data_IF_106983062139
#
_entry.id   IF_106983062139
#
_cell.length_a   1.000
_cell.length_b   1.000
_cell.length_c   1.000
_cell.angle_alpha   90.00
_cell.angle_beta   90.00
_cell.angle_gamma   90.00
#
_symmetry.space_group_name_H-M   'P 1'
#
loop_
_entity.id
_entity.type
_entity.pdbx_description
1 polymer ?
#
# COMPACT_ATOMS: atom_id res chain seq x y z
N UNK A 1 17.81 8.92 11.59
CA UNK A 1 16.37 8.89 10.93
C UNK A 1 17.04 9.11 9.65
N UNK A 2 16.41 8.11 9.01
CA UNK A 2 16.47 7.65 7.42
C UNK A 2 15.56 9.05 6.86
N UNK A 3 16.75 9.86 5.43
CA UNK A 3 16.12 10.57 4.82
C UNK A 3 14.93 10.45 4.46
N UNK A 4 13.72 11.16 4.44
CA UNK A 4 13.02 10.99 3.14
C UNK A 4 12.92 10.82 1.95
N UNK A 5 14.08 10.75 1.20
CA UNK A 5 14.24 10.85 -0.37
C UNK A 5 14.67 8.90 -0.33
N UNK A 6 15.26 8.62 0.66
CA UNK A 6 15.40 7.10 1.12
C UNK A 6 14.78 6.39 1.08
N UNK A 7 13.04 7.04 2.19
CA UNK A 7 12.37 5.67 2.14
C UNK A 7 11.30 5.85 0.85
N UNK A 8 11.33 6.63 0.13
CA UNK A 8 10.57 7.05 -0.81
C UNK A 8 11.19 6.18 -1.94
N UNK A 9 12.52 6.08 -1.97
CA UNK A 9 13.39 5.38 -3.16
C UNK A 9 13.10 3.73 -2.35
N UNK A 10 13.04 3.58 -1.56
CA UNK A 10 12.62 1.90 -1.03
C UNK A 10 11.19 1.47 -1.12
N UNK A 11 10.21 2.49 -0.64
CA UNK A 11 9.16 2.26 -1.09
C UNK A 11 8.63 1.82 -2.50
N UNK A 12 9.57 2.76 -3.49
CA UNK A 12 9.32 2.53 -4.82
C UNK A 12 9.71 1.13 -5.26
N UNK A 13 10.73 0.40 -4.93
CA UNK A 13 11.21 -0.71 -5.24
C UNK A 13 10.54 -1.90 -4.34
N UNK A 14 9.55 -1.56 -3.70
CA UNK A 14 8.40 -2.74 -3.50
C UNK A 14 7.44 -2.53 -4.05
N UNK A 15 6.41 -1.21 -3.97
CA UNK A 15 5.61 -0.70 -4.83
C UNK A 15 6.04 0.07 -5.81
N UNK A 16 6.20 -0.22 -6.98
CA UNK A 16 6.82 0.58 -7.99
C UNK A 16 5.31 1.19 -9.20
N UNK A 17 4.20 0.95 -8.38
CA UNK A 17 2.94 1.84 -8.59
C UNK A 17 2.95 3.31 -8.07
N UNK A 18 3.28 3.34 -6.98
CA UNK A 18 3.65 4.75 -5.87
C UNK A 18 4.02 5.46 -6.68
N UNK A 19 3.70 6.47 -7.12
CA UNK A 19 4.57 7.78 -7.74
C UNK A 19 5.36 8.29 -6.18
N UNK A 20 6.14 9.09 -7.21
CA UNK A 20 7.10 9.99 -5.84
C UNK A 20 6.42 11.40 -5.44
N UNK A 21 5.55 11.45 -6.36
CA UNK A 21 4.98 12.87 -5.79
C UNK A 21 3.91 12.88 -5.00
N UNK A 22 2.89 11.76 -5.06
CA UNK A 22 1.93 11.12 -4.48
C UNK A 22 2.76 10.59 -2.75
N UNK A 23 3.70 10.11 -2.74
CA UNK A 23 4.41 9.80 -1.39
C UNK A 23 5.54 10.60 -0.67
N UNK A 24 5.81 11.97 -1.70
CA UNK A 24 6.16 13.24 -0.81
C UNK A 24 5.08 14.35 0.09
N UNK A 25 4.05 13.57 -0.16
CA UNK A 25 3.09 14.13 0.55
C UNK A 25 2.87 14.03 1.82
N UNK A 26 3.68 12.95 2.39
CA UNK A 26 3.64 12.10 3.23
C UNK A 26 5.06 12.65 3.88
N UNK A 27 4.46 12.79 5.71
CA UNK A 27 5.97 12.56 6.60
C UNK A 27 6.79 11.49 6.89
N UNK A 28 8.57 11.36 7.32
CA UNK A 28 8.58 10.54 7.71
C UNK A 28 8.49 9.46 8.34
N UNK A 29 7.85 9.61 9.45
CA UNK A 29 7.46 8.58 9.58
C UNK A 29 5.88 8.06 9.15
N UNK A 30 5.18 8.42 8.62
CA UNK A 30 4.38 7.65 8.00
C UNK A 30 4.86 6.80 6.57
N UNK A 31 5.66 7.23 5.77
CA UNK A 31 6.44 6.74 5.27
C UNK A 31 7.59 5.82 5.43
N UNK A 32 7.75 5.78 6.79
CA UNK A 32 8.37 4.78 7.37
C UNK A 32 7.50 3.56 7.75
N UNK A 33 6.27 3.84 8.60
CA UNK A 33 5.35 2.76 8.59
C UNK A 33 5.07 2.04 7.20
N UNK A 34 4.89 2.88 6.56
CA UNK A 34 4.40 2.45 5.19
C UNK A 34 5.49 0.93 4.70
N UNK A 35 7.06 1.69 4.76
CA UNK A 35 7.76 0.80 4.46
C UNK A 35 7.72 -0.54 5.71
N UNK A 36 7.83 -0.24 6.42
CA UNK A 36 7.51 -1.43 7.46
C UNK A 36 6.02 -2.48 6.67
N UNK A 37 5.13 -1.89 6.93
CA UNK A 37 4.00 -2.77 6.38
C UNK A 37 4.26 -3.40 5.04
N UNK A 38 5.04 -3.17 4.40
CA UNK A 38 5.53 -3.69 2.87
C UNK A 38 6.59 -4.99 3.15
N UNK A 39 7.61 -4.52 3.82
CA UNK A 39 8.35 -5.28 4.46
C UNK A 39 7.91 -6.37 5.23
N UNK A 40 7.09 -6.47 6.03
CA UNK A 40 6.10 -7.53 6.66
C UNK A 40 5.14 -7.80 6.00
N UNK A 41 4.39 -7.36 5.38
CA UNK A 41 3.06 -7.72 4.62
C UNK A 41 3.56 -8.86 3.31
N UNK A 42 4.61 -8.71 2.60
CA UNK A 42 5.31 -9.97 1.56
C UNK A 42 5.26 -10.99 2.31
N UNK A 43 5.15 -11.34 3.18
CA UNK A 43 4.87 -12.82 3.10
C UNK A 43 4.43 -13.54 2.36
N UNK A 44 4.66 -14.89 1.70
CA UNK A 44 3.90 -15.46 0.56
C UNK A 44 2.61 -15.36 0.67
N UNK A 45 1.77 -15.23 -0.30
CA UNK A 45 0.48 -15.11 -0.68
C UNK A 45 0.23 -16.20 -1.31
N UNK A 46 0.76 -17.39 -0.26
CA UNK A 46 -0.09 -18.66 0.22
C UNK A 46 -1.28 -18.76 -0.47
N UNK A 47 -1.92 -19.48 -1.45
CA UNK A 47 -3.49 -19.60 -1.89
C UNK A 47 -4.47 -19.21 -0.81
N UNK A 48 -4.55 -19.09 0.79
CA UNK A 48 -5.35 -18.92 1.44
C UNK A 48 -5.57 -17.20 1.81
N UNK A 49 -4.96 -16.38 1.63
CA UNK A 49 -4.81 -14.79 1.47
C UNK A 49 -5.91 -14.37 0.99
N UNK A 50 -7.13 -15.20 1.71
CA UNK A 50 -8.65 -14.14 1.15
C UNK A 50 -9.04 -12.87 2.02
N UNK A 51 -8.36 -11.69 0.74
CA UNK A 51 -9.02 -10.88 1.68
C UNK A 51 -10.22 -10.62 2.43
N UNK A 52 -10.26 -10.91 3.64
CA UNK A 52 -11.23 -10.20 4.55
C UNK A 52 -12.12 -9.05 4.02
N UNK A 53 -12.73 -8.97 3.70
CA UNK A 53 -13.38 -7.66 3.37
C UNK A 53 -14.12 -7.76 5.14
N UNK A 54 -13.97 -6.05 5.75
CA UNK A 54 -15.06 -5.98 6.80
C UNK A 54 -16.29 -5.60 6.37
N UNK A 55 -17.37 -6.59 7.39
CA UNK A 55 -19.05 -6.90 6.59
C UNK A 55 -19.33 -5.23 6.03
N UNK A 56 -19.16 -3.96 6.71
CA UNK A 56 -19.12 -2.74 6.49
C UNK A 56 -18.87 -1.70 4.95
N UNK A 57 -18.41 -2.24 4.10
CA UNK A 57 -18.20 -1.96 2.93
C UNK A 57 -18.97 -2.34 1.64
N UNK A 58 -19.92 -1.54 1.64
CA UNK A 58 -21.43 -1.44 0.43
C UNK A 58 -20.78 -2.44 -0.72
N UNK A 59 -20.58 -3.11 -1.18
CA UNK A 59 -20.40 -3.65 -2.55
C UNK A 59 -20.83 -2.60 -3.78
N UNK A 60 -19.55 -2.70 -4.93
CA UNK A 60 -19.90 -1.66 -5.46
C UNK A 60 -20.44 -2.40 -6.39
N UNK A 61 -21.96 -2.09 -6.88
CA UNK A 61 -23.15 -2.29 -7.64
C UNK A 61 -22.49 -2.04 -8.86
N UNK A 62 -22.32 -2.75 -9.83
CA UNK A 62 -21.96 -2.50 -11.08
C UNK A 62 -23.70 -1.97 -11.73
N UNK A 63 -23.80 -1.04 -12.32
CA UNK A 63 -25.03 -0.83 -13.27
C UNK A 63 -24.64 -1.21 -14.21
N UNK A 64 -25.06 -2.35 -14.64
CA UNK A 64 -25.68 -3.10 -16.09
C UNK A 64 -26.82 -2.01 -16.77
N UNK A 65 -26.36 -1.18 -17.56
CA UNK A 65 -27.49 -0.56 -18.05
C UNK A 65 -27.92 -1.91 -19.12
N UNK A 66 -29.17 -1.57 -19.52
CA UNK A 66 -30.09 -2.63 -20.42
C UNK A 66 -31.36 -1.50 -20.60
#
# INVERSE_FOLDING_TARGET
MPAKDHLIKSIREYNHTAGRDWLNQFDTASLQRYLDHLLHGSEPRGGSSRWSRPGDSPALIARTAS
#
